data_IF_827551375421
#
_entry.id   IF_827551375421
#
_cell.length_a   1.000
_cell.length_b   1.000
_cell.length_c   1.000
_cell.angle_alpha   90.00
_cell.angle_beta   90.00
_cell.angle_gamma   90.00
#
_symmetry.space_group_name_H-M   'P 1'
#
loop_
_entity.id
_entity.type
_entity.pdbx_description
1 polymer ?
2 non-polymer ?
3 water ?
#
# COMPACT_ATOMS: atom_id res chain seq x y z
N UNK A 24 18.09 -25.84 4.94
CA UNK A 24 18.03 -24.77 3.94
C UNK A 24 16.61 -24.48 3.51
N UNK A 25 16.42 -24.15 2.24
CA UNK A 25 15.08 -23.94 1.69
C UNK A 25 14.58 -25.24 1.08
N UNK A 26 13.35 -25.64 1.45
CA UNK A 26 12.74 -26.82 0.86
C UNK A 26 12.24 -26.49 -0.55
N UNK A 27 12.11 -27.53 -1.39
CA UNK A 27 11.58 -27.31 -2.74
C UNK A 27 10.18 -26.71 -2.68
N UNK A 28 9.39 -27.13 -1.70
CA UNK A 28 8.07 -26.54 -1.48
C UNK A 28 8.19 -25.05 -1.15
N UNK A 29 9.12 -24.70 -0.25
CA UNK A 29 9.33 -23.29 0.06
C UNK A 29 9.81 -22.52 -1.16
N UNK A 30 10.67 -23.14 -1.96
CA UNK A 30 11.14 -22.52 -3.20
C UNK A 30 10.05 -22.45 -4.25
N UNK A 31 9.04 -23.33 -4.17
CA UNK A 31 7.88 -23.28 -5.06
C UNK A 31 6.86 -22.24 -4.60
N UNK A 32 6.77 -22.00 -3.28
CA UNK A 32 5.91 -20.93 -2.77
C UNK A 32 6.43 -19.56 -3.21
N UNK A 33 7.74 -19.34 -3.08
CA UNK A 33 8.34 -18.07 -3.47
C UNK A 33 8.19 -17.86 -4.97
N UNK A 34 8.47 -18.89 -5.77
CA UNK A 34 8.36 -18.75 -7.21
C UNK A 34 6.93 -18.40 -7.62
N UNK A 35 5.94 -19.07 -7.02
CA UNK A 35 4.55 -18.76 -7.33
C UNK A 35 4.20 -17.31 -7.00
N UNK A 36 4.68 -16.83 -5.84
CA UNK A 36 4.44 -15.45 -5.44
C UNK A 36 5.21 -14.48 -6.33
N UNK A 37 6.48 -14.80 -6.63
CA UNK A 37 7.30 -13.92 -7.44
C UNK A 37 6.74 -13.77 -8.84
N UNK A 38 6.26 -14.87 -9.43
CA UNK A 38 5.66 -14.80 -10.76
C UNK A 38 4.36 -14.01 -10.73
N UNK A 39 3.54 -14.19 -9.69
CA UNK A 39 2.32 -13.41 -9.56
C UNK A 39 2.64 -11.92 -9.49
N UNK A 40 3.71 -11.56 -8.80
CA UNK A 40 4.09 -10.15 -8.65
C UNK A 40 4.50 -9.55 -9.99
N UNK A 41 5.36 -10.25 -10.72
CA UNK A 41 5.85 -9.80 -12.02
C UNK A 41 4.71 -9.57 -13.00
N UNK A 42 3.72 -10.46 -12.99
CA UNK A 42 2.64 -10.39 -13.97
C UNK A 42 1.65 -9.27 -13.65
N UNK A 43 1.60 -8.77 -12.41
CA UNK A 43 0.56 -7.85 -12.02
C UNK A 43 1.06 -6.55 -11.40
N UNK A 44 2.38 -6.37 -11.27
CA UNK A 44 2.95 -5.12 -10.78
C UNK A 44 3.62 -4.42 -11.96
N UNK A 45 2.95 -3.40 -12.49
CA UNK A 45 3.49 -2.54 -13.54
C UNK A 45 4.37 -1.50 -12.87
N UNK A 46 5.64 -1.84 -12.68
CA UNK A 46 6.51 -1.00 -11.87
C UNK A 46 6.82 0.33 -12.53
N UNK A 47 6.58 0.47 -13.83
CA UNK A 47 6.73 1.76 -14.50
C UNK A 47 5.41 2.50 -14.65
N UNK A 48 4.30 1.93 -14.18
CA UNK A 48 3.00 2.59 -14.19
C UNK A 48 2.59 3.01 -15.60
N UNK A 49 3.02 2.24 -16.60
CA UNK A 49 2.83 2.65 -17.98
C UNK A 49 1.38 2.62 -18.41
N UNK A 50 0.54 1.83 -17.75
CA UNK A 50 -0.88 1.77 -18.10
C UNK A 50 -1.75 2.64 -17.19
N UNK A 51 -1.15 3.42 -16.30
CA UNK A 51 -1.89 4.44 -15.55
C UNK A 51 -1.99 5.67 -16.42
N UNK A 52 -3.15 5.88 -17.03
CA UNK A 52 -3.39 7.04 -17.86
C UNK A 52 -4.85 7.45 -17.75
N UNK A 53 -5.19 8.59 -18.35
CA UNK A 53 -6.54 9.17 -18.30
C UNK A 53 -6.99 9.41 -16.87
N UNK A 54 -6.08 9.81 -15.99
CA UNK A 54 -6.44 10.10 -14.62
C UNK A 54 -6.75 11.58 -14.44
N UNK A 55 -7.50 11.89 -13.38
CA UNK A 55 -7.83 13.26 -13.10
C UNK A 55 -6.65 13.99 -12.46
N UNK A 56 -6.66 15.32 -12.55
CA UNK A 56 -5.59 16.16 -12.04
C UNK A 56 -6.19 17.42 -11.44
N UNK A 57 -5.53 18.00 -10.43
CA UNK A 57 -6.06 19.23 -9.83
C UNK A 57 -6.16 20.36 -10.85
N UNK A 58 -7.19 21.19 -10.69
CA UNK A 58 -7.48 22.21 -11.67
C UNK A 58 -6.39 23.28 -11.76
N UNK A 59 -6.51 24.10 -12.81
CA UNK A 59 -5.56 25.19 -13.04
C UNK A 59 -6.07 26.50 -12.45
N UNK A 79 -18.32 21.14 12.14
CA UNK A 79 -17.20 22.10 12.31
C UNK A 79 -16.04 21.43 13.05
N UNK A 80 -16.36 20.56 14.02
CA UNK A 80 -15.39 19.58 14.54
C UNK A 80 -15.20 18.50 13.48
N UNK A 81 -16.28 18.17 12.76
CA UNK A 81 -16.21 17.30 11.56
C UNK A 81 -15.19 17.91 10.59
N UNK A 82 -15.43 19.15 10.16
CA UNK A 82 -14.50 19.84 9.23
C UNK A 82 -13.11 19.97 9.84
N UNK A 83 -13.02 20.17 11.16
CA UNK A 83 -11.70 20.34 11.78
C UNK A 83 -10.92 19.06 11.73
N UNK A 84 -11.58 17.93 12.09
CA UNK A 84 -10.96 16.63 11.92
C UNK A 84 -10.69 16.37 10.46
N UNK A 85 -11.66 16.72 9.59
CA UNK A 85 -11.53 16.47 8.15
C UNK A 85 -10.32 17.19 7.59
N UNK A 86 -9.81 18.16 8.33
CA UNK A 86 -8.46 18.65 8.07
C UNK A 86 -7.42 17.62 8.52
N UNK A 87 -7.73 16.31 8.35
CA UNK A 87 -6.79 15.18 8.36
C UNK A 87 -5.86 15.21 7.17
N UNK A 88 -6.24 15.96 6.15
CA UNK A 88 -5.64 15.94 4.83
C UNK A 88 -4.27 16.60 4.80
N UNK A 89 -3.91 17.35 5.85
CA UNK A 89 -2.69 18.17 5.79
C UNK A 89 -1.44 17.32 5.92
N UNK A 90 -1.57 16.14 6.52
CA UNK A 90 -0.46 15.21 6.63
C UNK A 90 -0.05 14.60 5.31
N UNK A 91 -0.85 14.74 4.26
CA UNK A 91 -0.40 14.22 2.97
C UNK A 91 0.65 15.15 2.34
N UNK A 92 0.33 16.44 2.16
CA UNK A 92 1.32 17.44 1.71
C UNK A 92 2.19 16.95 0.53
N UNK A 93 1.60 16.62 -0.61
CA UNK A 93 2.42 16.06 -1.71
C UNK A 93 2.45 17.01 -2.91
N UNK A 94 3.61 17.09 -3.55
CA UNK A 94 3.78 17.80 -4.82
C UNK A 94 3.80 16.77 -5.93
N UNK A 95 3.39 17.15 -7.13
CA UNK A 95 3.25 16.19 -8.22
C UNK A 95 4.11 16.60 -9.41
N UNK A 96 4.87 15.66 -9.97
CA UNK A 96 5.62 15.89 -11.20
C UNK A 96 5.18 14.88 -12.24
N UNK A 97 4.90 15.34 -13.46
CA UNK A 97 4.51 14.48 -14.57
C UNK A 97 5.45 14.74 -15.73
N UNK A 98 6.29 13.77 -16.08
CA UNK A 98 7.28 13.90 -17.15
C UNK A 98 6.75 13.31 -18.44
N UNK A 99 6.75 14.10 -19.52
CA UNK A 99 6.27 13.62 -20.80
C UNK A 99 7.36 12.94 -21.61
N UNK A 100 6.94 12.06 -22.54
CA UNK A 100 7.90 11.36 -23.41
C UNK A 100 8.62 12.35 -24.33
N UNK A 101 7.96 13.47 -24.65
CA UNK A 101 8.59 14.51 -25.45
C UNK A 101 9.73 15.19 -24.71
N UNK A 102 9.77 15.07 -23.38
CA UNK A 102 10.75 15.73 -22.55
C UNK A 102 10.14 16.79 -21.68
N UNK A 103 8.86 17.11 -21.90
CA UNK A 103 8.14 18.10 -21.11
C UNK A 103 7.98 17.62 -19.67
N UNK A 104 7.95 18.58 -18.74
CA UNK A 104 7.73 18.29 -17.32
C UNK A 104 6.66 19.25 -16.80
N UNK A 105 5.59 18.71 -16.23
CA UNK A 105 4.56 19.49 -15.56
C UNK A 105 4.73 19.30 -14.06
N UNK A 106 4.76 20.39 -13.31
CA UNK A 106 4.96 20.33 -11.85
C UNK A 106 3.80 21.02 -11.14
N UNK A 107 3.27 20.37 -10.10
CA UNK A 107 2.15 20.91 -9.32
C UNK A 107 2.57 21.07 -7.87
N UNK A 108 2.30 22.25 -7.30
CA UNK A 108 2.54 22.51 -5.89
C UNK A 108 1.20 22.74 -5.20
N UNK A 109 0.97 22.09 -4.06
CA UNK A 109 -0.37 22.09 -3.46
C UNK A 109 -0.72 23.42 -2.81
N UNK A 110 -2.02 23.74 -2.73
CA UNK A 110 -2.48 24.93 -1.99
C UNK A 110 -2.33 24.78 -0.48
N UNK A 111 -2.03 25.89 0.21
CA UNK A 111 -2.07 25.88 1.68
C UNK A 111 -3.53 25.93 2.15
N UNK A 112 -3.79 25.35 3.34
CA UNK A 112 -5.15 25.41 3.89
C UNK A 112 -5.49 26.85 4.27
N UNK A 113 -6.64 27.31 3.83
CA UNK A 113 -7.16 28.62 4.16
C UNK A 113 -8.60 28.50 4.61
N UNK A 114 -8.88 27.47 5.42
CA UNK A 114 -10.24 27.18 5.83
C UNK A 114 -11.18 27.03 4.65
N UNK A 115 -10.78 26.27 3.61
CA UNK A 115 -11.54 26.17 2.38
C UNK A 115 -11.48 24.79 1.76
N UNK A 116 -12.23 24.62 0.66
CA UNK A 116 -12.33 23.35 -0.08
C UNK A 116 -11.07 23.01 -0.86
N UNK A 117 -10.13 23.94 -0.95
CA UNK A 117 -8.88 23.73 -1.68
C UNK A 117 -8.09 22.54 -1.16
N UNK A 118 -8.35 22.13 0.09
CA UNK A 118 -7.68 20.99 0.69
C UNK A 118 -8.02 19.69 -0.03
N UNK A 119 -9.14 19.67 -0.75
CA UNK A 119 -9.63 18.50 -1.47
C UNK A 119 -9.14 18.43 -2.92
N UNK A 120 -8.21 19.30 -3.32
CA UNK A 120 -7.86 19.44 -4.73
C UNK A 120 -7.24 18.17 -5.32
N UNK A 121 -6.44 17.45 -4.52
CA UNK A 121 -5.73 16.28 -5.02
C UNK A 121 -6.49 14.98 -4.82
N UNK A 122 -7.61 15.00 -4.10
CA UNK A 122 -8.32 13.76 -3.81
C UNK A 122 -8.76 13.00 -5.05
N UNK A 123 -9.26 13.66 -6.11
CA UNK A 123 -9.64 12.89 -7.30
C UNK A 123 -8.48 12.13 -7.93
N UNK A 124 -7.30 12.76 -8.04
CA UNK A 124 -6.14 12.07 -8.61
C UNK A 124 -5.70 10.90 -7.73
N UNK A 125 -5.68 11.11 -6.41
CA UNK A 125 -5.23 10.05 -5.50
C UNK A 125 -6.18 8.86 -5.54
N UNK A 126 -7.48 9.13 -5.68
CA UNK A 126 -8.46 8.06 -5.82
C UNK A 126 -8.23 7.26 -7.10
N UNK A 127 -7.87 7.93 -8.20
CA UNK A 127 -7.56 7.23 -9.44
C UNK A 127 -6.29 6.37 -9.29
N UNK A 128 -5.25 6.90 -8.63
CA UNK A 128 -4.03 6.12 -8.39
C UNK A 128 -4.30 4.94 -7.48
N UNK A 129 -5.07 5.17 -6.42
CA UNK A 129 -5.42 4.09 -5.50
C UNK A 129 -6.18 3.01 -6.23
N UNK A 130 -7.09 3.40 -7.12
CA UNK A 130 -7.89 2.44 -7.86
C UNK A 130 -7.02 1.61 -8.80
N UNK A 131 -6.04 2.24 -9.47
CA UNK A 131 -5.11 1.51 -10.34
C UNK A 131 -4.28 0.51 -9.55
N UNK A 132 -3.75 0.93 -8.40
CA UNK A 132 -2.95 0.05 -7.54
C UNK A 132 -3.77 -1.12 -7.02
N UNK A 133 -5.01 -0.85 -6.59
CA UNK A 133 -5.88 -1.91 -6.05
C UNK A 133 -6.21 -2.93 -7.14
N UNK A 134 -6.41 -2.47 -8.37
CA UNK A 134 -6.67 -3.41 -9.47
C UNK A 134 -5.49 -4.35 -9.64
N UNK A 135 -4.26 -3.82 -9.53
CA UNK A 135 -3.09 -4.69 -9.57
C UNK A 135 -3.05 -5.70 -8.44
N UNK A 136 -3.42 -5.26 -7.23
CA UNK A 136 -3.44 -6.13 -6.05
C UNK A 136 -4.49 -7.23 -6.22
N UNK A 137 -5.66 -6.89 -6.77
CA UNK A 137 -6.69 -7.91 -7.02
C UNK A 137 -6.18 -8.94 -8.01
N UNK A 138 -5.47 -8.45 -9.05
CA UNK A 138 -4.93 -9.37 -10.05
C UNK A 138 -3.86 -10.28 -9.45
N UNK A 139 -3.07 -9.76 -8.49
CA UNK A 139 -2.05 -10.54 -7.80
C UNK A 139 -2.66 -11.72 -7.06
N UNK A 140 -3.70 -11.44 -6.26
CA UNK A 140 -4.37 -12.49 -5.52
C UNK A 140 -4.96 -13.53 -6.45
N UNK A 141 -5.60 -13.09 -7.55
CA UNK A 141 -6.30 -14.00 -8.46
C UNK A 141 -5.36 -14.92 -9.24
N UNK A 142 -4.07 -14.55 -9.40
CA UNK A 142 -3.11 -15.41 -10.11
C UNK A 142 -2.37 -16.35 -9.16
N UNK A 143 -2.57 -16.23 -7.83
CA UNK A 143 -1.96 -17.13 -6.84
C UNK A 143 -2.88 -18.34 -6.65
N UNK A 144 -2.31 -19.54 -6.78
CA UNK A 144 -3.07 -20.81 -6.66
C UNK A 144 -3.82 -20.91 -5.34
N UNK A 145 -3.17 -20.53 -4.23
CA UNK A 145 -3.76 -20.71 -2.90
C UNK A 145 -5.00 -19.85 -2.71
N UNK A 146 -4.97 -18.59 -3.19
CA UNK A 146 -6.11 -17.68 -3.09
C UNK A 146 -7.26 -18.15 -3.97
N UNK A 147 -6.94 -18.61 -5.19
CA UNK A 147 -7.97 -19.06 -6.13
C UNK A 147 -8.74 -20.25 -5.57
N UNK A 148 -8.05 -21.13 -4.85
CA UNK A 148 -8.68 -22.31 -4.27
C UNK A 148 -9.69 -21.94 -3.19
N UNK A 149 -9.49 -20.81 -2.51
CA UNK A 149 -10.38 -20.38 -1.45
C UNK A 149 -11.75 -19.99 -2.01
N UNK A 150 -12.80 -20.07 -1.18
CA UNK A 150 -14.16 -19.70 -1.62
C UNK A 150 -14.26 -18.21 -1.94
N UNK A 151 -15.19 -17.85 -2.84
CA UNK A 151 -15.31 -16.47 -3.30
C UNK A 151 -15.55 -15.53 -2.13
N UNK A 152 -16.39 -15.96 -1.19
CA UNK A 152 -16.70 -15.13 -0.04
C UNK A 152 -15.43 -14.83 0.77
N UNK A 153 -14.58 -15.84 0.97
CA UNK A 153 -13.32 -15.62 1.67
C UNK A 153 -12.38 -14.76 0.85
N UNK A 154 -12.37 -14.96 -0.47
CA UNK A 154 -11.49 -14.16 -1.32
C UNK A 154 -11.83 -12.67 -1.21
N UNK A 155 -13.12 -12.34 -1.24
CA UNK A 155 -13.56 -10.95 -1.09
C UNK A 155 -13.20 -10.41 0.28
N UNK A 156 -13.40 -11.22 1.32
CA UNK A 156 -13.12 -10.77 2.68
C UNK A 156 -11.65 -10.46 2.86
N UNK A 157 -10.78 -11.32 2.33
CA UNK A 157 -9.33 -11.13 2.45
C UNK A 157 -8.88 -9.90 1.67
N UNK A 158 -9.39 -9.71 0.44
CA UNK A 158 -9.00 -8.56 -0.37
C UNK A 158 -9.41 -7.25 0.29
N UNK A 159 -10.63 -7.19 0.83
CA UNK A 159 -11.10 -5.98 1.51
C UNK A 159 -10.26 -5.65 2.72
N UNK A 160 -9.88 -6.69 3.48
CA UNK A 160 -9.07 -6.47 4.67
C UNK A 160 -7.65 -6.02 4.38
N UNK A 161 -7.04 -6.53 3.31
CA UNK A 161 -5.62 -6.31 3.07
C UNK A 161 -5.27 -5.38 1.92
N UNK A 162 -6.26 -4.81 1.22
CA UNK A 162 -5.98 -4.08 -0.02
C UNK A 162 -5.03 -2.90 0.21
N UNK A 163 -5.32 -2.09 1.24
CA UNK A 163 -4.48 -0.93 1.57
C UNK A 163 -3.07 -1.36 1.93
N UNK A 164 -2.95 -2.41 2.73
CA UNK A 164 -1.64 -2.86 3.19
C UNK A 164 -0.80 -3.34 2.02
N UNK A 165 -1.40 -4.10 1.10
CA UNK A 165 -0.68 -4.60 -0.07
C UNK A 165 -0.26 -3.45 -0.99
N UNK A 166 -1.16 -2.47 -1.18
CA UNK A 166 -0.83 -1.30 -1.98
C UNK A 166 0.33 -0.51 -1.38
N UNK A 167 0.34 -0.33 -0.05
CA UNK A 167 1.41 0.39 0.62
C UNK A 167 2.74 -0.35 0.51
N UNK A 168 2.69 -1.68 0.61
CA UNK A 168 3.89 -2.48 0.43
C UNK A 168 4.48 -2.30 -0.98
N UNK A 169 3.62 -2.29 -2.00
CA UNK A 169 4.09 -2.03 -3.36
C UNK A 169 4.63 -0.61 -3.51
N UNK A 170 3.98 0.37 -2.86
CA UNK A 170 4.46 1.75 -2.92
C UNK A 170 5.82 1.94 -2.26
N UNK A 171 6.14 1.15 -1.22
CA UNK A 171 7.46 1.26 -0.58
C UNK A 171 8.57 0.87 -1.55
N UNK A 172 8.28 -0.05 -2.48
CA UNK A 172 9.27 -0.44 -3.49
C UNK A 172 9.64 0.73 -4.40
N UNK A 173 8.72 1.64 -4.65
CA UNK A 173 8.97 2.81 -5.50
C UNK A 173 9.31 4.06 -4.69
N UNK A 174 9.48 3.95 -3.36
CA UNK A 174 9.75 5.10 -2.51
C UNK A 174 11.24 5.37 -2.44
N UNK A 175 11.64 6.63 -2.57
CA UNK A 175 13.03 7.03 -2.41
C UNK A 175 13.13 7.77 -1.08
N UNK A 176 13.81 7.16 -0.12
CA UNK A 176 13.93 7.72 1.22
C UNK A 176 14.79 8.98 1.23
N UNK A 177 15.82 9.02 0.38
CA UNK A 177 16.72 10.16 0.32
C UNK A 177 16.01 11.42 -0.20
N UNK A 178 15.12 11.27 -1.18
CA UNK A 178 14.41 12.40 -1.78
C UNK A 178 13.01 12.63 -1.22
N UNK A 179 12.52 11.73 -0.36
CA UNK A 179 11.14 11.82 0.10
C UNK A 179 10.14 11.76 -1.03
N UNK A 180 10.40 10.93 -2.04
CA UNK A 180 9.59 10.91 -3.26
C UNK A 180 9.18 9.49 -3.61
N UNK A 181 7.94 9.31 -4.06
CA UNK A 181 7.49 8.03 -4.60
C UNK A 181 7.58 8.12 -6.12
N UNK A 182 8.40 7.28 -6.73
CA UNK A 182 8.69 7.38 -8.15
C UNK A 182 7.81 6.36 -8.88
N UNK A 183 6.76 6.86 -9.53
CA UNK A 183 5.75 6.01 -10.16
C UNK A 183 5.77 6.24 -11.67
N UNK A 184 6.85 5.79 -12.31
CA UNK A 184 6.98 5.90 -13.76
C UNK A 184 7.31 7.30 -14.18
N UNK A 185 6.39 7.94 -14.91
CA UNK A 185 6.54 9.33 -15.29
C UNK A 185 5.95 10.27 -14.23
N UNK A 186 5.12 9.74 -13.33
CA UNK A 186 4.62 10.48 -12.18
C UNK A 186 5.60 10.35 -11.03
N UNK A 187 5.82 11.44 -10.30
CA UNK A 187 6.63 11.44 -9.08
C UNK A 187 5.87 12.21 -8.01
N UNK A 188 5.84 11.68 -6.80
CA UNK A 188 5.07 12.28 -5.71
C UNK A 188 6.06 12.68 -4.61
N UNK A 189 6.25 13.99 -4.38
CA UNK A 189 7.27 14.46 -3.45
C UNK A 189 6.66 15.10 -2.21
N UNK A 190 7.10 14.66 -1.04
CA UNK A 190 6.63 15.22 0.22
C UNK A 190 7.09 16.67 0.34
N UNK A 191 6.17 17.58 0.64
CA UNK A 191 6.51 19.01 0.67
C UNK A 191 7.19 19.37 1.99
N UNK A 192 7.97 20.46 1.99
CA UNK A 192 8.75 20.83 3.17
C UNK A 192 7.84 21.18 4.34
N UNK A 193 8.24 20.76 5.54
CA UNK A 193 7.49 21.02 6.77
C UNK A 193 8.46 21.58 7.80
N UNK A 194 7.92 22.30 8.80
CA UNK A 194 8.75 23.02 9.76
C UNK A 194 9.80 22.12 10.42
N UNK A 195 9.37 21.00 11.00
CA UNK A 195 10.32 20.11 11.64
C UNK A 195 11.06 19.21 10.69
N UNK A 196 10.68 19.28 9.41
CA UNK A 196 11.38 18.51 8.39
C UNK A 196 11.15 17.03 8.56
N UNK A 197 12.24 16.26 8.43
CA UNK A 197 12.16 14.80 8.47
C UNK A 197 11.38 14.31 9.69
N UNK A 198 11.73 14.81 10.88
CA UNK A 198 11.11 14.35 12.11
C UNK A 198 9.60 14.57 12.11
N UNK A 199 9.16 15.73 11.59
CA UNK A 199 7.72 16.03 11.57
C UNK A 199 6.98 15.07 10.65
N UNK A 200 7.60 14.73 9.51
CA UNK A 200 7.01 13.74 8.61
C UNK A 200 6.92 12.39 9.26
N UNK A 201 7.95 12.03 10.05
CA UNK A 201 7.98 10.76 10.76
C UNK A 201 6.96 10.68 11.89
N UNK A 202 6.19 11.75 12.13
CA UNK A 202 5.11 11.69 13.11
C UNK A 202 3.85 11.10 12.51
N UNK A 203 3.61 11.29 11.22
CA UNK A 203 2.48 10.64 10.57
C UNK A 203 2.83 9.17 10.39
N UNK A 204 2.07 8.25 10.97
CA UNK A 204 2.42 6.82 10.95
C UNK A 204 2.67 6.24 9.55
N UNK A 205 1.86 6.63 8.55
CA UNK A 205 2.03 6.11 7.19
C UNK A 205 3.40 6.44 6.65
N UNK A 206 3.86 7.67 6.86
CA UNK A 206 5.17 8.10 6.36
C UNK A 206 6.30 7.41 7.12
N UNK A 207 6.19 7.33 8.45
CA UNK A 207 7.19 6.63 9.26
C UNK A 207 7.31 5.18 8.85
N UNK A 208 6.17 4.52 8.59
CA UNK A 208 6.20 3.16 8.07
C UNK A 208 7.06 3.07 6.83
N UNK A 209 6.88 4.02 5.90
CA UNK A 209 7.62 3.97 4.65
C UNK A 209 9.11 4.11 4.87
N UNK A 210 9.51 5.03 5.74
CA UNK A 210 10.93 5.22 6.02
C UNK A 210 11.51 4.02 6.79
N UNK A 211 10.76 3.48 7.75
CA UNK A 211 11.30 2.34 8.50
C UNK A 211 11.43 1.11 7.62
N UNK A 212 10.42 0.82 6.79
CA UNK A 212 10.47 -0.38 5.94
C UNK A 212 11.57 -0.28 4.91
N UNK A 213 11.76 0.90 4.30
CA UNK A 213 12.83 1.07 3.31
C UNK A 213 14.21 0.86 3.93
N UNK A 214 14.39 1.24 5.19
CA UNK A 214 15.69 1.08 5.86
C UNK A 214 16.07 -0.39 6.03
N UNK A 215 15.08 -1.30 6.04
CA UNK A 215 15.38 -2.72 6.15
C UNK A 215 16.02 -3.27 4.88
N UNK A 216 15.94 -2.54 3.77
CA UNK A 216 16.52 -2.91 2.48
C UNK A 216 16.15 -4.34 2.07
N UNK A 217 14.85 -4.59 1.99
CA UNK A 217 14.35 -5.92 1.67
C UNK A 217 14.57 -6.26 0.19
N UNK A 218 14.64 -7.56 -0.10
CA UNK A 218 14.62 -8.05 -1.46
C UNK A 218 13.20 -8.18 -1.98
N UNK A 219 13.07 -8.34 -3.29
CA UNK A 219 11.75 -8.52 -3.89
C UNK A 219 11.04 -9.73 -3.28
N UNK A 220 11.78 -10.82 -3.00
CA UNK A 220 11.17 -12.00 -2.41
C UNK A 220 10.60 -11.71 -1.03
N UNK A 221 11.28 -10.88 -0.25
CA UNK A 221 10.77 -10.55 1.07
C UNK A 221 9.54 -9.66 0.99
N UNK A 222 9.48 -8.74 0.02
CA UNK A 222 8.28 -7.94 -0.15
C UNK A 222 7.07 -8.80 -0.51
N UNK A 223 7.25 -9.76 -1.43
CA UNK A 223 6.09 -10.54 -1.87
C UNK A 223 5.63 -11.50 -0.78
N UNK A 224 6.52 -11.96 0.09
CA UNK A 224 6.08 -12.76 1.24
C UNK A 224 5.30 -11.91 2.23
N UNK A 225 5.73 -10.66 2.45
CA UNK A 225 4.95 -9.76 3.31
C UNK A 225 3.56 -9.54 2.76
N UNK A 226 3.45 -9.40 1.43
CA UNK A 226 2.14 -9.32 0.80
C UNK A 226 1.32 -10.59 1.05
N UNK A 227 1.95 -11.76 0.90
CA UNK A 227 1.23 -13.02 1.12
C UNK A 227 0.78 -13.15 2.56
N UNK A 228 1.66 -12.84 3.51
CA UNK A 228 1.30 -12.94 4.92
C UNK A 228 0.13 -12.00 5.22
N UNK A 229 0.17 -10.78 4.69
CA UNK A 229 -0.90 -9.82 4.95
C UNK A 229 -2.21 -10.23 4.26
N UNK A 230 -2.12 -10.76 3.04
CA UNK A 230 -3.34 -11.13 2.33
C UNK A 230 -4.05 -12.30 3.01
N UNK A 231 -3.28 -13.32 3.41
CA UNK A 231 -3.85 -14.51 4.05
C UNK A 231 -3.85 -14.31 5.56
N UNK A 232 -4.69 -13.38 6.02
CA UNK A 232 -4.81 -13.11 7.45
C UNK A 232 -6.11 -13.71 7.96
N UNK A 233 -6.04 -14.67 8.88
CA UNK A 233 -7.26 -15.38 9.29
C UNK A 233 -8.23 -14.56 10.11
N UNK A 234 -7.75 -13.52 10.82
CA UNK A 234 -8.58 -12.75 11.72
C UNK A 234 -9.25 -11.56 11.03
N UNK A 235 -9.51 -11.66 9.73
CA UNK A 235 -10.21 -10.60 9.02
C UNK A 235 -11.72 -10.87 9.04
N UNK A 236 -12.52 -9.83 9.24
CA UNK A 236 -13.98 -9.98 9.19
C UNK A 236 -14.46 -10.73 7.96
N UNK A 237 -15.34 -11.71 8.17
CA UNK A 237 -15.99 -12.39 7.07
C UNK A 237 -15.28 -13.61 6.54
N UNK A 238 -14.19 -14.03 7.18
CA UNK A 238 -13.41 -15.18 6.70
C UNK A 238 -14.04 -16.44 7.24
N UNK A 239 -14.47 -17.32 6.33
CA UNK A 239 -15.05 -18.59 6.74
C UNK A 239 -13.98 -19.65 6.95
N UNK A 240 -13.12 -19.85 5.96
CA UNK A 240 -12.08 -20.89 6.01
C UNK A 240 -10.89 -20.42 6.84
N UNK A 241 -11.16 -20.07 8.10
CA UNK A 241 -10.12 -19.50 8.96
C UNK A 241 -8.97 -20.48 9.18
N UNK A 242 -9.27 -21.77 9.33
CA UNK A 242 -8.21 -22.72 9.62
C UNK A 242 -7.26 -22.89 8.45
N UNK A 243 -7.81 -22.96 7.23
CA UNK A 243 -6.96 -23.03 6.03
C UNK A 243 -6.15 -21.75 5.88
N UNK A 244 -6.79 -20.60 6.05
CA UNK A 244 -6.08 -19.33 5.90
C UNK A 244 -4.95 -19.23 6.91
N UNK A 245 -5.20 -19.64 8.16
CA UNK A 245 -4.18 -19.57 9.20
C UNK A 245 -3.01 -20.49 8.89
N UNK A 246 -3.27 -21.65 8.28
CA UNK A 246 -2.17 -22.55 7.95
C UNK A 246 -1.35 -22.03 6.79
N UNK A 247 -2.02 -21.48 5.76
CA UNK A 247 -1.31 -20.79 4.69
C UNK A 247 -0.42 -19.70 5.23
N UNK A 248 -0.97 -18.83 6.09
CA UNK A 248 -0.20 -17.73 6.64
C UNK A 248 1.05 -18.24 7.35
N UNK A 249 0.92 -19.32 8.13
CA UNK A 249 2.06 -19.82 8.87
C UNK A 249 3.14 -20.35 7.93
N UNK A 250 2.73 -20.95 6.82
CA UNK A 250 3.68 -21.48 5.85
C UNK A 250 4.42 -20.36 5.14
N UNK A 251 3.73 -19.27 4.82
CA UNK A 251 4.38 -18.12 4.21
C UNK A 251 5.38 -17.49 5.19
N UNK A 252 4.99 -17.38 6.46
CA UNK A 252 5.88 -16.82 7.47
C UNK A 252 7.09 -17.73 7.72
N UNK A 253 6.86 -19.04 7.78
CA UNK A 253 7.97 -19.98 7.88
C UNK A 253 8.90 -19.83 6.68
N UNK A 254 8.31 -19.75 5.48
CA UNK A 254 9.13 -19.56 4.28
C UNK A 254 9.92 -18.25 4.36
N UNK A 255 9.29 -17.18 4.87
CA UNK A 255 10.00 -15.92 5.01
C UNK A 255 11.13 -16.02 6.01
N UNK A 256 10.86 -16.62 7.18
CA UNK A 256 11.91 -16.81 8.18
C UNK A 256 13.05 -17.65 7.61
N UNK A 257 12.72 -18.72 6.88
CA UNK A 257 13.76 -19.57 6.28
C UNK A 257 14.54 -18.81 5.21
N UNK A 258 13.84 -18.04 4.38
CA UNK A 258 14.53 -17.26 3.36
C UNK A 258 15.57 -16.33 4.00
N UNK A 259 15.17 -15.62 5.05
CA UNK A 259 16.08 -14.70 5.72
C UNK A 259 17.26 -15.45 6.32
N UNK A 260 17.00 -16.59 6.97
CA UNK A 260 18.08 -17.37 7.57
C UNK A 260 19.10 -17.81 6.52
N UNK A 261 18.63 -18.23 5.35
CA UNK A 261 19.52 -18.77 4.33
C UNK A 261 20.21 -17.70 3.50
N UNK A 262 19.66 -16.50 3.38
CA UNK A 262 20.21 -15.50 2.48
C UNK A 262 20.78 -14.27 3.17
N UNK A 263 20.65 -14.15 4.48
CA UNK A 263 21.08 -12.93 5.19
C UNK A 263 21.76 -13.30 6.50
N UNK A 264 23.03 -13.69 6.44
CA UNK A 264 23.75 -14.10 7.66
C UNK A 264 24.37 -12.95 8.45
N UNK A 265 24.20 -11.70 8.02
CA UNK A 265 24.95 -10.59 8.59
C UNK A 265 24.30 -10.07 9.87
N UNK A 266 25.11 -9.62 10.83
CA UNK A 266 24.55 -9.14 12.11
C UNK A 266 23.56 -8.01 11.97
N UNK A 267 23.50 -7.34 10.82
CA UNK A 267 22.50 -6.31 10.59
C UNK A 267 21.12 -6.90 10.37
N UNK A 268 21.08 -8.14 9.86
CA UNK A 268 19.85 -8.82 9.53
C UNK A 268 19.38 -9.70 10.67
N UNK A 269 20.00 -9.59 11.84
CA UNK A 269 19.50 -10.28 13.01
C UNK A 269 18.17 -9.66 13.41
N UNK A 270 17.21 -10.53 13.72
CA UNK A 270 15.86 -10.16 14.11
C UNK A 270 15.07 -9.51 12.96
N UNK A 271 15.47 -9.76 11.71
CA UNK A 271 14.78 -9.19 10.55
C UNK A 271 13.36 -9.75 10.44
N UNK A 272 13.21 -11.08 10.51
CA UNK A 272 11.88 -11.68 10.45
C UNK A 272 10.95 -11.04 11.48
N UNK A 273 11.43 -10.83 12.69
CA UNK A 273 10.58 -10.29 13.74
C UNK A 273 10.29 -8.81 13.51
N UNK A 274 11.27 -8.07 12.98
CA UNK A 274 11.03 -6.68 12.58
C UNK A 274 9.96 -6.59 11.50
N UNK A 275 10.04 -7.46 10.49
CA UNK A 275 9.04 -7.50 9.42
C UNK A 275 7.66 -7.82 10.00
N UNK A 276 7.58 -8.80 10.91
CA UNK A 276 6.28 -9.17 11.46
C UNK A 276 5.69 -8.04 12.29
N UNK A 277 6.52 -7.37 13.08
CA UNK A 277 6.07 -6.18 13.79
C UNK A 277 5.61 -5.09 12.82
N UNK A 278 6.37 -4.89 11.73
CA UNK A 278 5.94 -3.94 10.69
C UNK A 278 4.56 -4.30 10.17
N UNK A 279 4.32 -5.58 9.92
CA UNK A 279 3.02 -6.01 9.41
C UNK A 279 1.92 -5.75 10.42
N UNK A 280 2.21 -5.94 11.70
CA UNK A 280 1.21 -5.64 12.72
C UNK A 280 0.91 -4.14 12.76
N UNK A 281 1.95 -3.31 12.66
CA UNK A 281 1.72 -1.87 12.63
C UNK A 281 0.94 -1.47 11.37
N UNK A 282 1.21 -2.11 10.24
CA UNK A 282 0.51 -1.75 9.01
C UNK A 282 -1.00 -1.98 9.14
N UNK A 283 -1.39 -3.05 9.84
CA UNK A 283 -2.80 -3.33 10.06
C UNK A 283 -3.45 -2.25 10.93
N UNK A 284 -2.75 -1.79 11.97
CA UNK A 284 -3.26 -0.64 12.74
C UNK A 284 -3.34 0.61 11.88
N UNK A 285 -2.31 0.86 11.07
CA UNK A 285 -2.36 1.99 10.14
C UNK A 285 -3.55 1.85 9.20
N UNK A 286 -3.80 0.62 8.74
CA UNK A 286 -4.93 0.35 7.84
C UNK A 286 -6.26 0.68 8.49
N UNK A 287 -6.46 0.29 9.75
CA UNK A 287 -7.71 0.58 10.43
C UNK A 287 -7.89 2.08 10.65
N UNK A 288 -6.82 2.78 11.01
CA UNK A 288 -6.88 4.24 11.16
C UNK A 288 -7.20 4.89 9.82
N UNK A 289 -6.52 4.48 8.76
CA UNK A 289 -6.73 5.09 7.45
C UNK A 289 -8.17 4.92 6.99
N UNK A 290 -8.75 3.74 7.21
CA UNK A 290 -10.15 3.52 6.87
C UNK A 290 -11.05 4.55 7.53
N UNK A 291 -10.83 4.81 8.82
CA UNK A 291 -11.64 5.78 9.54
C UNK A 291 -11.44 7.19 8.99
N UNK A 292 -10.19 7.58 8.74
CA UNK A 292 -9.92 8.89 8.15
C UNK A 292 -10.62 9.03 6.80
N UNK A 293 -10.50 7.99 5.96
CA UNK A 293 -11.09 8.05 4.61
C UNK A 293 -12.59 8.22 4.68
N UNK A 294 -13.26 7.45 5.53
CA UNK A 294 -14.73 7.48 5.57
C UNK A 294 -15.24 8.82 6.08
N UNK A 295 -14.46 9.51 6.94
CA UNK A 295 -14.83 10.83 7.43
C UNK A 295 -14.76 11.86 6.31
N UNK A 296 -13.66 11.85 5.53
CA UNK A 296 -13.55 12.72 4.37
C UNK A 296 -14.68 12.45 3.40
N UNK A 297 -14.92 11.16 3.09
CA UNK A 297 -16.00 10.79 2.18
C UNK A 297 -17.32 11.36 2.65
N UNK A 298 -17.55 11.33 3.97
CA UNK A 298 -18.80 11.82 4.52
C UNK A 298 -18.96 13.33 4.28
N UNK A 299 -17.87 14.09 4.40
CA UNK A 299 -17.92 15.52 4.16
C UNK A 299 -17.86 15.81 2.66
N UNK A 300 -16.95 15.14 1.96
CA UNK A 300 -16.61 15.47 0.59
C UNK A 300 -16.42 14.17 -0.20
N UNK A 301 -17.46 13.66 -0.84
CA UNK A 301 -17.36 12.36 -1.51
C UNK A 301 -16.38 12.37 -2.67
N UNK A 302 -15.60 11.30 -2.78
CA UNK A 302 -14.52 11.24 -3.77
C UNK A 302 -14.12 9.82 -4.13
N UNK A 303 -14.53 8.84 -3.32
CA UNK A 303 -14.17 7.45 -3.60
C UNK A 303 -14.72 7.02 -4.97
N UNK A 304 -13.88 6.32 -5.73
CA UNK A 304 -14.31 5.77 -7.00
C UNK A 304 -15.24 4.58 -6.76
N UNK A 305 -15.90 4.07 -7.81
CA UNK A 305 -16.72 2.86 -7.62
C UNK A 305 -15.97 1.71 -6.98
N UNK A 306 -14.76 1.40 -7.44
CA UNK A 306 -14.02 0.28 -6.86
C UNK A 306 -13.68 0.55 -5.39
N UNK A 307 -13.30 1.79 -5.06
CA UNK A 307 -13.04 2.10 -3.66
C UNK A 307 -14.30 2.00 -2.82
N UNK A 308 -15.45 2.35 -3.38
CA UNK A 308 -16.71 2.21 -2.66
C UNK A 308 -17.00 0.75 -2.35
N UNK A 309 -16.79 -0.13 -3.33
CA UNK A 309 -16.90 -1.56 -3.11
C UNK A 309 -15.97 -2.01 -1.99
N UNK A 310 -14.69 -1.61 -2.07
CA UNK A 310 -13.72 -1.95 -1.04
C UNK A 310 -14.22 -1.58 0.36
N UNK A 311 -14.79 -0.38 0.51
CA UNK A 311 -15.15 0.12 1.82
C UNK A 311 -16.63 -0.10 2.16
N UNK A 312 -17.34 -0.88 1.36
CA UNK A 312 -18.73 -1.18 1.66
C UNK A 312 -19.72 -0.06 1.46
N UNK A 313 -19.32 1.04 0.80
CA UNK A 313 -20.26 2.09 0.43
C UNK A 313 -21.19 1.53 -0.63
N UNK A 314 -22.51 1.61 -0.38
CA UNK A 314 -23.52 0.96 -1.24
C UNK A 314 -23.98 1.82 -2.41
N UNK A 315 -24.03 3.14 -2.23
CA UNK A 315 -24.61 4.05 -3.19
C UNK A 315 -25.99 4.57 -2.82
N UNK A 316 -26.55 4.10 -1.70
CA UNK A 316 -27.85 4.53 -1.19
C UNK A 316 -27.67 5.20 0.16
X LIG B 1 -5.61 10.56 -0.67
X LIG B 1 -6.97 10.80 0.98
X LIG B 1 -0.61 6.67 -0.34
X LIG B 1 0.83 8.77 0.75
X LIG B 1 0.52 9.56 -0.33
X LIG B 1 1.90 6.59 -0.16
X LIG B 1 0.59 10.94 -0.19
X LIG B 1 0.94 11.50 1.02
X LIG B 1 1.22 10.70 2.09
X LIG B 1 1.17 9.32 1.97
X LIG B 1 -0.50 5.78 -1.50
X LIG B 1 0.54 6.48 1.90
X LIG B 1 -1.49 4.64 -1.38
X LIG B 1 -1.59 3.92 -0.20
X LIG B 1 -2.50 2.88 -0.06
X LIG B 1 -3.34 2.60 -1.11
X LIG B 1 -5.59 1.69 -1.12
X LIG B 1 -6.27 0.66 -1.71
X LIG B 1 -7.63 0.78 -1.90
X LIG B 1 -8.30 1.90 -1.47
X LIG B 1 -7.60 2.92 -0.85
X LIG B 1 -6.23 2.81 -0.67
X LIG B 1 -3.27 3.29 -2.30
X LIG B 1 -2.35 4.32 -2.42
X LIG B 1 -1.86 7.18 -0.02
X LIG B 1 -4.22 1.53 -0.94
X LIG B 1 -2.27 7.32 1.30
X LIG B 1 -3.52 7.82 1.59
X LIG B 1 -4.39 8.18 0.56
X LIG B 1 -5.79 8.73 0.85
X LIG B 1 -5.80 10.25 0.62
X LIG B 1 -6.83 8.06 -0.07
X LIG B 1 -3.97 8.03 -0.75
X LIG B 1 -2.71 7.53 -1.04
X LIG B 1 -6.16 8.49 2.21
X LIG B 1 -4.85 10.88 1.32
X LIG B 1 -6.81 6.73 0.05
X LIG B 1 -6.62 8.34 -1.36
X LIG B 1 -8.07 8.46 0.21
X LIG B 1 0.75 7.02 0.59
#
# INVERSE_FOLDING_TARGET
MGKGHHHHHHGSERTGTQPLGVQGLTEEQRMMIRELMDAQMKTFDTTFSHFKNFRLPGVLSSGCELPESLQAPSREEAAKWSQVRKDLCSLKVSLQLRGEDGSVWNYKPPADSGGKEIFSLLPHMADMSTYMFKGIISFAKVISYFRDLPIEDQISLLKGAAFELCQLRFNTVFNAETGTWECGRLSYCLEDTAGGFQQLLLEPMLKFHYMLKKLQLHEEEYVLMQAISLFSPDRPGVLQHRVVDQLQEQFAITLKSYIECNRPQPAHRFLFLKIMAMLTELRSINAQHTQRLLRIQDIHPFATPLMQELFGITGS
X1D F1 F2 N1 C1 C2 O1 C3 C4 C5 C6 C7 O2 C8 C9 C10 C11 C12 C13 C14 C15 C16 C17 C18 C19 C20 O3 C21 C22 C23 C24 C25 C26 C27 C28 O4 F3 F4 F5 F6 S1
#
